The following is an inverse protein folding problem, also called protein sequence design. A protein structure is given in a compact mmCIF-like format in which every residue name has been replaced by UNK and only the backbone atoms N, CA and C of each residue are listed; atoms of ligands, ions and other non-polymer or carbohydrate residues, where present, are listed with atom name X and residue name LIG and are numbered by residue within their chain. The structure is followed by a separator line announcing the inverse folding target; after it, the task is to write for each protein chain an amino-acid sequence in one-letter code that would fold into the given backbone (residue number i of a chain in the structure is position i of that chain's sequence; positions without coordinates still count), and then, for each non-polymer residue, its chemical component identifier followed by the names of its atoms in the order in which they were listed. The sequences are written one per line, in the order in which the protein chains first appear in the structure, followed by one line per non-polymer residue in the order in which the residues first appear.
data_IF_854889323287
#
_entry.id   IF_854889323287
#
_cell.length_a   1.000
_cell.length_b   1.000
_cell.length_c   1.000
_cell.angle_alpha   90.00
_cell.angle_beta   90.00
_cell.angle_gamma   90.00
#
_symmetry.space_group_name_H-M   'P 1'
#
loop_
_entity.id
_entity.type
_entity.pdbx_description
1 polymer ?
#
# COMPACT_ATOMS: atom_id res chain seq x y z
N UNK A 1 27.73 -2.51 1.16
CA UNK A 1 26.27 -3.40 1.65
C UNK A 1 26.70 -4.29 2.45
N UNK A 2 25.57 -4.40 3.67
CA UNK A 2 25.73 -5.55 4.56
C UNK A 2 24.84 -6.93 4.79
N UNK A 3 25.71 -7.74 4.81
CA UNK A 3 25.15 -9.33 4.31
C UNK A 3 24.46 -9.56 5.58
N UNK A 4 23.64 -10.38 5.41
CA UNK A 4 22.33 -10.97 6.52
C UNK A 4 22.56 -12.53 6.36
N UNK A 5 22.73 -13.35 7.07
CA UNK A 5 22.90 -14.67 7.09
C UNK A 5 21.48 -15.22 7.98
N UNK A 6 20.50 -15.97 7.23
CA UNK A 6 19.53 -16.74 7.61
C UNK A 6 19.19 -18.27 7.29
N UNK A 7 19.03 -18.93 7.86
CA UNK A 7 18.11 -20.55 7.62
C UNK A 7 17.10 -20.45 6.87
N UNK A 8 17.42 -21.35 5.31
CA UNK A 8 16.03 -21.50 4.77
C UNK A 8 15.98 -23.32 5.33
N UNK A 9 14.93 -23.24 5.12
CA UNK A 9 14.15 -24.58 5.24
C UNK A 9 14.58 -25.17 4.13
N UNK A 10 14.80 -26.42 3.80
CA UNK A 10 14.98 -27.50 2.77
C UNK A 10 13.87 -27.41 1.50
N UNK A 11 12.28 -27.09 2.13
CA UNK A 11 11.02 -27.36 0.96
C UNK A 11 11.32 -25.46 0.29
N UNK A 12 11.88 -24.61 1.47
CA UNK A 12 11.94 -23.58 0.79
C UNK A 12 13.14 -23.30 0.16
N UNK A 13 14.14 -23.67 0.43
CA UNK A 13 15.20 -23.38 -0.66
C UNK A 13 15.05 -24.22 -2.00
N UNK A 14 14.64 -25.27 -2.17
CA UNK A 14 14.68 -26.36 -3.41
C UNK A 14 13.24 -25.43 -4.18
N UNK A 15 12.05 -24.84 -3.18
CA UNK A 15 11.11 -23.92 -4.41
C UNK A 15 12.38 -22.02 -5.15
N UNK A 16 13.07 -21.65 -4.17
CA UNK A 16 13.62 -20.38 -4.73
C UNK A 16 14.76 -21.24 -5.72
N UNK A 17 14.96 -22.03 -5.29
CA UNK A 17 16.27 -22.42 -6.41
C UNK A 17 15.42 -23.02 -8.37
N UNK A 18 14.11 -23.45 -8.11
CA UNK A 18 13.14 -23.31 -8.91
C UNK A 18 12.80 -22.33 -9.91
N UNK A 19 12.61 -21.21 -8.85
CA UNK A 19 12.26 -20.25 -9.14
C UNK A 19 13.30 -19.43 -9.68
N UNK A 20 14.31 -19.37 -9.34
CA UNK A 20 15.60 -18.72 -9.62
C UNK A 20 15.99 -19.07 -10.87
N UNK A 21 16.14 -20.67 -11.32
CA UNK A 21 16.19 -20.98 -12.49
C UNK A 21 15.20 -20.32 -13.84
N UNK A 22 13.61 -20.56 -13.42
CA UNK A 22 12.64 -20.32 -13.87
C UNK A 22 12.68 -18.54 -14.70
N UNK A 23 13.08 -17.76 -13.58
CA UNK A 23 12.87 -16.12 -13.58
C UNK A 23 14.56 -15.82 -14.46
N UNK A 24 15.15 -16.76 -14.39
CA UNK A 24 16.73 -16.29 -14.95
C UNK A 24 17.75 -15.12 -14.17
N UNK A 25 17.52 -15.71 -12.49
CA UNK A 25 17.67 -14.61 -11.81
C UNK A 25 18.35 -15.35 -10.66
N UNK A 26 19.26 -14.54 -9.57
CA UNK A 26 19.90 -15.22 -8.49
C UNK A 26 19.36 -15.21 -7.82
N UNK A 27 19.52 -16.16 -6.66
CA UNK A 27 18.68 -16.64 -5.35
C UNK A 27 18.23 -15.28 -4.51
N UNK A 28 19.70 -14.73 -4.76
CA UNK A 28 19.89 -13.33 -3.82
C UNK A 28 19.35 -11.84 -4.50
N UNK A 29 18.76 -11.84 -5.57
CA UNK A 29 17.88 -10.88 -5.96
C UNK A 29 16.86 -11.15 -5.97
N UNK A 30 16.32 -12.40 -5.99
CA UNK A 30 14.96 -12.68 -5.65
C UNK A 30 14.45 -12.76 -4.17
N UNK A 31 15.33 -13.12 -3.63
CA UNK A 31 15.16 -12.89 -1.84
C UNK A 31 15.69 -11.36 -1.26
N UNK A 32 15.96 -10.51 -2.06
CA UNK A 32 16.00 -9.30 -1.97
C UNK A 32 14.54 -8.41 -2.25
N UNK A 33 14.11 -8.63 -3.74
CA UNK A 33 13.09 -8.18 -4.14
C UNK A 33 12.03 -8.42 -3.03
N UNK A 34 11.59 -9.86 -2.90
CA UNK A 34 10.76 -9.92 -1.88
C UNK A 34 10.51 -9.56 -0.23
N UNK A 35 11.72 -9.43 0.04
CA UNK A 35 11.94 -8.81 0.91
C UNK A 35 11.62 -7.07 1.12
N UNK A 36 12.41 -6.40 0.12
CA UNK A 36 11.17 -4.98 -0.33
C UNK A 36 10.00 -5.48 -0.66
N UNK A 37 9.28 -6.17 -1.27
CA UNK A 37 7.79 -6.13 -1.36
C UNK A 37 7.24 -6.21 -0.43
N UNK A 38 7.72 -6.83 0.65
CA UNK A 38 7.41 -6.92 2.19
C UNK A 38 7.13 -6.16 2.92
N UNK A 39 8.54 -5.62 3.14
CA UNK A 39 8.43 -4.27 4.14
C UNK A 39 7.80 -3.18 3.55
N UNK A 40 7.58 -2.65 2.14
CA UNK A 40 6.66 -2.10 1.69
C UNK A 40 5.36 -2.03 2.14
N UNK A 41 4.59 -3.65 1.83
CA UNK A 41 3.27 -4.24 2.62
C UNK A 41 3.19 -3.45 4.33
N UNK A 42 4.25 -3.80 4.75
CA UNK A 42 4.09 -3.43 6.28
C UNK A 42 4.00 -1.98 6.63
N UNK A 43 4.95 -1.21 5.53
CA UNK A 43 4.90 0.17 5.70
C UNK A 43 3.28 0.88 5.16
N UNK A 44 2.83 0.00 4.35
CA UNK A 44 1.55 0.38 3.95
C UNK A 44 0.54 0.33 4.76
N UNK A 45 0.54 -1.21 5.75
CA UNK A 45 -0.43 -1.26 6.61
C UNK A 45 -0.45 -0.16 7.39
N UNK A 46 0.58 -0.04 7.98
CA UNK A 46 0.74 1.32 9.18
C UNK A 46 0.34 2.22 8.84
N UNK A 47 0.56 2.96 7.46
CA UNK A 47 -0.05 4.08 6.97
C UNK A 47 -1.66 4.25 6.99
N UNK A 48 -2.05 2.91 6.46
CA UNK A 48 -3.41 2.95 6.53
C UNK A 48 -4.15 2.55 7.91
N UNK A 49 -3.59 2.06 8.87
CA UNK A 49 -3.68 1.94 10.04
C UNK A 49 -4.13 3.54 10.92
N UNK A 50 -2.78 4.61 10.72
CA UNK A 50 -2.57 5.96 11.18
C UNK A 50 -3.62 6.57 10.42
N UNK A 51 -4.14 6.45 8.94
CA UNK A 51 -5.52 7.39 7.94
C UNK A 51 -6.37 7.08 8.68
N UNK A 52 -6.64 5.62 9.48
CA UNK A 52 -7.37 5.31 9.72
C UNK A 52 -8.10 6.00 10.99
N UNK A 53 -7.19 6.17 11.76
CA UNK A 53 -6.93 6.93 13.19
C UNK A 53 -7.54 7.78 12.76
N UNK A 54 -6.81 8.49 12.06
CA UNK A 54 -7.12 10.13 11.67
C UNK A 54 -8.29 10.30 11.16
N UNK A 55 -8.93 9.19 10.74
CA UNK A 55 -10.08 9.56 9.88
C UNK A 55 -11.36 9.60 10.97
N UNK A 56 -11.32 8.47 11.91
CA UNK A 56 -12.55 8.70 12.97
C UNK A 56 -12.14 9.58 13.92
N UNK A 57 -10.62 10.32 14.08
CA UNK A 57 -10.73 11.76 14.95
C UNK A 57 -11.56 12.88 14.28
N UNK A 58 -11.43 12.68 12.45
CA UNK A 58 -12.26 13.70 12.21
C UNK A 58 -13.82 13.53 12.23
N UNK A 59 -14.27 12.19 12.25
CA UNK A 59 -15.54 11.64 12.67
C UNK A 59 -15.99 12.42 13.93
N UNK A 60 -15.13 12.02 14.61
CA UNK A 60 -15.55 12.34 16.43
C UNK A 60 -15.90 13.76 16.88
N UNK A 61 -15.10 14.49 15.59
CA UNK A 61 -14.64 16.31 15.64
C UNK A 61 -15.79 17.03 14.99
N UNK A 62 -16.56 15.72 14.23
CA UNK A 62 -17.61 16.39 13.36
C UNK A 62 -16.64 17.40 12.10
N UNK A 63 -15.53 16.89 11.86
CA UNK A 63 -14.70 17.22 10.83
C UNK A 63 -15.19 16.55 9.73
N UNK A 64 -16.51 16.67 8.86
CA UNK A 64 -16.80 15.66 8.01
C UNK A 64 -17.74 16.66 6.93
N UNK A 65 -18.00 16.44 5.74
CA UNK A 65 -18.56 16.91 4.69
C UNK A 65 -19.47 15.92 4.58
N UNK A 66 -21.07 16.16 4.18
CA UNK A 66 -22.04 15.53 3.74
C UNK A 66 -21.78 14.53 2.30
N UNK A 67 -22.09 13.49 2.81
CA UNK A 67 -21.66 12.37 1.21
C UNK A 67 -22.56 13.07 0.01
N UNK A 68 -23.66 13.75 0.06
CA UNK A 68 -24.74 14.26 -0.93
C UNK A 68 -24.17 15.22 -1.58
N UNK A 69 -23.40 16.34 -0.80
CA UNK A 69 -22.45 17.73 -1.52
C UNK A 69 -21.22 17.23 -2.13
N UNK A 70 -20.83 15.83 -1.30
CA UNK A 70 -19.55 15.52 -2.80
C UNK A 70 -20.55 14.72 -4.01
N UNK A 71 -21.37 13.95 -3.57
CA UNK A 71 -21.69 13.41 -4.93
C UNK A 71 -22.39 14.65 -6.10
N UNK A 72 -23.08 15.44 -5.18
CA UNK A 72 -23.53 17.15 -6.57
C UNK A 72 -22.07 17.04 -6.99
N UNK A 73 -20.98 17.68 -6.24
CA UNK A 73 -19.72 18.17 -6.50
C UNK A 73 -19.17 17.45 -7.67
N UNK A 74 -19.14 15.55 -7.32
CA UNK A 74 -18.96 14.75 -8.20
C UNK A 74 -19.27 14.76 -9.90
N UNK A 75 -20.86 15.18 -10.06
CA UNK A 75 -21.33 14.99 -10.82
C UNK A 75 -20.80 16.25 -12.10
N UNK A 76 -19.79 17.14 -11.17
CA UNK A 76 -20.04 18.86 -12.16
C UNK A 76 -18.40 18.65 -12.63
N UNK A 77 -17.58 17.19 -12.31
CA UNK A 77 -16.25 17.08 -12.66
C UNK A 77 -16.39 16.88 -14.46
N UNK A 78 -15.27 17.65 -15.09
CA UNK A 78 -15.72 17.20 -16.55
C UNK A 78 -16.62 18.00 -17.60
N UNK A 79 -17.14 18.72 -17.05
CA UNK A 79 -18.22 19.49 -17.60
C UNK A 79 -17.98 21.20 -17.47
N UNK A 80 -18.42 21.98 -17.80
CA UNK A 80 -18.30 23.62 -18.00
C UNK A 80 -18.68 24.11 -16.82
N UNK A 81 -19.42 23.27 -15.94
CA UNK A 81 -19.90 23.98 -14.87
C UNK A 81 -19.10 23.30 -13.28
N UNK A 82 -17.84 23.01 -13.27
CA UNK A 82 -17.14 22.20 -12.24
C UNK A 82 -17.42 23.15 -11.14
N UNK A 83 -17.61 22.49 -9.93
CA UNK A 83 -18.00 23.21 -8.71
C UNK A 83 -16.55 23.37 -7.55
N UNK A 84 -16.66 23.95 -6.70
CA UNK A 84 -15.43 23.91 -5.67
C UNK A 84 -15.90 22.59 -5.04
N UNK A 85 -14.35 22.12 -4.37
CA UNK A 85 -14.67 20.83 -3.43
C UNK A 85 -15.83 21.12 -2.18
N UNK A 86 -16.62 20.61 -1.33
CA UNK A 86 -17.12 20.71 -0.31
C UNK A 86 -16.02 20.84 0.84
N UNK A 87 -16.24 21.64 1.83
CA UNK A 87 -15.42 21.93 2.58
C UNK A 87 -16.17 21.23 4.37
N UNK A 88 -14.82 20.91 5.11
CA UNK A 88 -15.37 20.83 6.58
C UNK A 88 -15.11 22.16 7.29
#
# INVERSE_FOLDING_TARGET
MSTTSFRLDDDLEKKLEVTANRLQRTKGWIINDALRQYIMGEEQKLRMLEETEDAIADIEASRVVSGEEVMKWLETWGTQNETHPPKV
#
